data_IF_588642221867
#
_entry.id   IF_588642221867
#
_cell.length_a   1.000
_cell.length_b   1.000
_cell.length_c   1.000
_cell.angle_alpha   90.00
_cell.angle_beta   90.00
_cell.angle_gamma   90.00
#
_symmetry.space_group_name_H-M   'P 1'
#
loop_
_entity.id
_entity.type
_entity.pdbx_description
1 polymer ?
#
# COMPACT_ATOMS: atom_id res chain seq x y z
N UNK A 1 -21.08 21.55 -61.62
CA UNK A 1 -20.57 22.29 -60.91
C UNK A 1 -21.31 21.97 -59.73
N UNK A 2 -22.28 21.33 -59.12
CA UNK A 2 -23.03 20.68 -57.82
C UNK A 2 -21.96 19.70 -57.53
N UNK A 3 -21.58 18.84 -58.15
CA UNK A 3 -21.02 17.40 -57.21
C UNK A 3 -19.47 18.19 -56.37
N UNK A 4 -19.04 19.51 -56.98
CA UNK A 4 -17.63 19.68 -56.23
C UNK A 4 -18.12 20.43 -55.09
N UNK A 5 -19.52 21.22 -54.63
CA UNK A 5 -20.52 22.11 -53.78
C UNK A 5 -20.34 20.81 -53.02
N UNK A 6 -21.07 19.98 -52.84
CA UNK A 6 -21.25 18.58 -52.27
C UNK A 6 -19.97 18.23 -51.89
N UNK A 7 -19.09 17.89 -52.22
CA UNK A 7 -18.14 17.39 -51.95
C UNK A 7 -17.02 18.23 -50.51
N UNK A 8 -17.15 19.53 -51.16
CA UNK A 8 -16.58 20.90 -49.96
C UNK A 8 -17.22 20.48 -49.12
N UNK A 9 -18.86 20.44 -48.83
CA UNK A 9 -19.09 20.39 -47.21
C UNK A 9 -19.34 18.80 -46.52
N UNK A 10 -18.88 18.25 -47.01
CA UNK A 10 -18.66 17.05 -46.64
C UNK A 10 -17.07 16.55 -45.89
N UNK A 11 -16.45 17.20 -46.94
CA UNK A 11 -15.08 17.34 -46.24
C UNK A 11 -14.79 18.14 -45.02
N UNK A 12 -15.47 19.27 -45.22
CA UNK A 12 -15.49 20.39 -43.87
C UNK A 12 -16.21 19.40 -42.64
N UNK A 13 -16.97 18.83 -43.12
CA UNK A 13 -18.05 17.70 -41.76
C UNK A 13 -16.69 16.83 -41.21
N UNK A 14 -16.73 15.94 -42.16
CA UNK A 14 -15.61 15.61 -41.75
C UNK A 14 -14.51 15.87 -40.77
N UNK A 15 -13.88 17.17 -41.44
CA UNK A 15 -12.67 17.94 -40.56
C UNK A 15 -13.33 18.10 -39.19
N UNK A 16 -14.65 18.83 -38.98
CA UNK A 16 -15.42 18.79 -37.65
C UNK A 16 -15.47 17.85 -36.78
N UNK A 17 -15.56 16.75 -37.66
CA UNK A 17 -16.00 15.70 -36.57
C UNK A 17 -14.69 15.47 -36.38
N UNK A 18 -13.82 15.47 -37.07
CA UNK A 18 -12.36 14.59 -36.18
C UNK A 18 -11.70 15.77 -35.54
N UNK A 19 -11.78 17.05 -35.27
CA UNK A 19 -11.21 18.14 -34.16
C UNK A 19 -12.21 17.89 -32.89
N UNK A 20 -13.37 17.47 -33.41
CA UNK A 20 -14.55 17.00 -31.96
C UNK A 20 -13.75 15.89 -30.98
N UNK A 21 -13.88 14.88 -32.37
CA UNK A 21 -12.94 13.59 -31.46
C UNK A 21 -11.65 14.00 -30.86
N UNK A 22 -10.78 14.66 -31.49
CA UNK A 22 -9.35 15.45 -30.65
C UNK A 22 -9.08 15.83 -29.65
N UNK A 23 -10.22 16.98 -29.58
CA UNK A 23 -10.79 17.70 -28.10
C UNK A 23 -11.17 16.60 -27.22
N UNK A 24 -12.37 15.99 -27.49
CA UNK A 24 -12.54 14.71 -26.28
C UNK A 24 -11.79 14.00 -25.84
N UNK A 25 -10.69 13.84 -26.24
CA UNK A 25 -9.52 13.11 -25.93
C UNK A 25 -8.60 13.62 -24.93
N UNK A 26 -8.57 15.25 -24.89
CA UNK A 26 -7.55 16.12 -24.15
C UNK A 26 -8.05 15.78 -22.73
N UNK A 27 -9.08 15.44 -21.97
CA UNK A 27 -9.14 15.26 -20.36
C UNK A 27 -8.47 14.19 -20.23
N UNK A 28 -8.01 13.28 -21.00
CA UNK A 28 -7.47 11.52 -20.29
C UNK A 28 -5.76 12.28 -20.00
N UNK A 29 -5.32 13.28 -20.97
CA UNK A 29 -4.09 13.80 -20.20
C UNK A 29 -3.71 14.14 -19.02
N UNK A 30 -4.96 14.97 -18.75
CA UNK A 30 -4.53 15.33 -17.36
C UNK A 30 -5.18 14.74 -15.91
N UNK A 31 -5.62 13.30 -16.35
CA UNK A 31 -6.22 12.71 -15.50
C UNK A 31 -4.87 11.94 -14.74
N UNK A 32 -3.47 12.02 -15.10
CA UNK A 32 -2.47 11.53 -14.70
C UNK A 32 -1.87 11.53 -13.11
N UNK A 33 -1.91 12.76 -12.65
CA UNK A 33 -1.62 12.81 -11.34
C UNK A 33 -2.39 12.35 -9.97
N UNK A 34 -3.73 12.74 -10.15
CA UNK A 34 -4.65 11.86 -8.87
C UNK A 34 -4.80 10.86 -8.93
N UNK A 35 -4.85 9.87 -10.29
CA UNK A 35 -5.00 8.66 -10.45
C UNK A 35 -3.46 7.87 -10.43
N UNK A 36 -2.83 8.40 -10.24
CA UNK A 36 -1.36 7.93 -10.37
C UNK A 36 -0.50 8.02 -8.79
N UNK A 37 -1.58 8.77 -7.99
CA UNK A 37 -0.94 8.53 -7.02
C UNK A 37 -2.25 7.39 -5.82
N UNK A 38 -3.24 7.52 -6.20
CA UNK A 38 -4.63 6.26 -6.46
C UNK A 38 -4.00 5.20 -6.65
N UNK A 39 -3.55 4.72 -7.43
CA UNK A 39 -2.82 3.62 -8.27
C UNK A 39 -1.79 3.48 -7.35
N UNK A 40 -1.17 4.07 -7.19
CA UNK A 40 0.32 3.68 -5.84
C UNK A 40 0.23 3.62 -4.78
N UNK A 41 -1.12 4.05 -4.12
CA UNK A 41 -1.69 3.59 -2.87
C UNK A 41 -2.40 2.36 -2.68
N UNK A 42 -3.37 1.93 -4.07
CA UNK A 42 -3.46 0.94 -3.86
C UNK A 42 -1.95 -0.46 -3.65
N UNK A 43 -1.35 0.17 -4.65
CA UNK A 43 0.01 -1.16 -4.89
C UNK A 43 0.11 -1.18 -3.82
N UNK A 44 0.66 0.04 -2.78
CA UNK A 44 1.49 -0.26 -0.71
C UNK A 44 0.23 -1.55 -0.77
N UNK A 45 -0.94 -1.32 -0.80
CA UNK A 45 -2.03 -2.05 0.26
C UNK A 45 -1.70 -3.26 -0.30
N UNK A 46 -1.70 -3.63 -1.45
CA UNK A 46 -1.55 -4.78 -1.56
C UNK A 46 -0.39 -6.03 -1.20
N UNK A 47 0.86 -5.33 -1.20
CA UNK A 47 1.80 -5.35 -0.35
C UNK A 47 1.89 -5.54 1.32
N UNK A 48 0.66 -4.76 1.76
CA UNK A 48 0.21 -5.10 3.10
C UNK A 48 0.30 -5.99 3.94
N UNK A 49 -0.37 -7.09 3.34
CA UNK A 49 -0.73 -8.30 4.22
C UNK A 49 0.08 -8.95 4.48
N UNK A 50 0.71 -9.18 3.02
CA UNK A 50 2.48 -10.45 2.83
C UNK A 50 3.41 -9.34 4.04
N UNK A 51 3.82 -8.83 4.04
CA UNK A 51 4.86 -7.81 5.01
C UNK A 51 4.08 -8.14 6.42
N UNK A 52 2.91 -7.76 6.59
CA UNK A 52 2.28 -7.87 8.04
C UNK A 52 2.84 -9.88 8.52
N UNK A 53 2.66 -10.72 7.80
CA UNK A 53 2.86 -11.97 7.52
C UNK A 53 4.21 -12.18 7.86
N UNK A 54 5.24 -11.57 7.20
CA UNK A 54 6.72 -11.31 7.74
C UNK A 54 6.80 -10.92 9.07
N UNK A 55 6.15 -10.18 9.22
CA UNK A 55 6.52 -9.27 10.42
C UNK A 55 6.24 -9.82 11.95
N UNK A 56 4.50 -10.66 11.28
CA UNK A 56 4.35 -11.86 12.55
C UNK A 56 5.27 -13.22 12.55
N UNK A 57 5.95 -13.47 11.77
CA UNK A 57 6.94 -14.82 11.69
C UNK A 57 8.37 -14.05 12.53
N UNK A 58 8.72 -13.12 11.98
CA UNK A 58 10.06 -12.31 12.76
C UNK A 58 9.41 -11.92 14.30
N UNK A 59 8.44 -11.66 14.81
CA UNK A 59 7.72 -11.50 16.07
C UNK A 59 7.92 -12.54 16.72
N UNK A 60 7.65 -14.22 15.66
CA UNK A 60 7.55 -15.12 16.70
C UNK A 60 8.50 -15.40 17.15
N UNK A 61 9.66 -15.30 15.86
CA UNK A 61 10.98 -15.79 16.13
C UNK A 61 11.90 -14.76 17.05
N UNK A 62 11.63 -13.80 17.24
CA UNK A 62 12.51 -12.97 18.04
C UNK A 62 11.25 -13.09 19.93
N UNK A 63 10.30 -13.52 20.11
CA UNK A 63 9.57 -14.47 20.95
C UNK A 63 10.33 -15.47 21.37
N UNK A 64 10.58 -16.13 20.77
CA UNK A 64 11.55 -17.60 20.91
C UNK A 64 12.39 -17.29 22.04
N UNK A 65 13.58 -16.38 21.14
CA UNK A 65 15.34 -16.08 21.62
C UNK A 65 14.45 -15.57 23.20
N UNK A 66 13.72 -14.59 23.32
CA UNK A 66 13.50 -13.79 24.56
C UNK A 66 13.31 -14.59 25.55
N UNK A 67 12.04 -15.76 25.31
CA UNK A 67 11.60 -16.96 26.39
C UNK A 67 12.49 -17.61 26.42
N UNK A 68 13.70 -18.02 25.47
CA UNK A 68 14.98 -18.63 26.08
C UNK A 68 15.84 -18.14 26.96
N UNK A 69 16.13 -16.79 26.53
CA UNK A 69 16.90 -15.82 27.51
C UNK A 69 15.91 -15.80 29.23
N UNK A 70 15.04 -15.65 29.21
CA UNK A 70 13.92 -15.56 30.03
C UNK A 70 14.14 -16.87 31.04
N UNK A 71 13.88 -18.12 30.61
CA UNK A 71 14.19 -19.66 30.90
C UNK A 71 15.77 -19.53 31.23
N UNK A 72 16.60 -19.07 30.85
CA UNK A 72 17.86 -19.30 31.27
C UNK A 72 18.10 -18.35 32.66
N UNK A 73 17.99 -17.44 32.66
CA UNK A 73 17.74 -16.42 34.27
C UNK A 73 16.94 -17.12 34.96
N UNK A 74 16.23 -17.69 34.94
CA UNK A 74 14.68 -17.83 35.91
C UNK A 74 15.60 -19.58 36.08
N UNK A 75 15.98 -20.61 35.73
CA UNK A 75 16.83 -21.75 36.21
C UNK A 75 17.92 -21.08 36.44
N UNK A 76 18.40 -20.20 36.32
CA UNK A 76 19.67 -19.56 36.71
C UNK A 76 19.64 -18.77 38.57
N UNK A 77 18.60 -18.71 39.26
CA UNK A 77 18.14 -17.97 40.13
C UNK A 77 18.45 -16.38 40.05
N UNK A 78 18.32 -15.54 38.97
CA UNK A 78 19.01 -14.13 38.70
C UNK A 78 17.83 -13.72 39.24
N UNK A 79 18.05 -12.66 39.90
CA UNK A 79 16.92 -12.25 40.97
C UNK A 79 16.43 -10.78 40.19
N UNK A 80 16.93 -10.51 38.73
CA UNK A 80 16.18 -9.69 37.28
C UNK A 80 15.45 -10.38 36.62
N UNK A 81 15.40 -11.63 36.78
CA UNK A 81 14.04 -12.40 35.91
C UNK A 81 12.70 -11.45 35.82
N UNK A 82 12.41 -10.95 37.23
CA UNK A 82 10.55 -10.82 37.10
C UNK A 82 10.76 -8.77 36.25
N UNK A 83 12.17 -8.40 36.09
CA UNK A 83 12.01 -7.19 35.50
C UNK A 83 12.47 -7.70 34.05
N UNK A 84 12.96 -8.83 33.75
CA UNK A 84 13.08 -8.79 32.30
C UNK A 84 11.93 -9.82 31.70
N UNK A 85 11.54 -10.87 31.79
CA UNK A 85 9.97 -11.46 31.73
C UNK A 85 8.96 -9.79 31.55
N UNK A 86 9.01 -9.16 31.94
CA UNK A 86 7.84 -7.98 32.33
C UNK A 86 8.41 -7.04 30.99
N UNK A 87 9.47 -6.84 30.80
CA UNK A 87 10.30 -5.54 29.84
C UNK A 87 10.07 -6.52 28.53
N UNK A 88 10.25 -7.92 28.69
CA UNK A 88 10.37 -8.70 27.38
C UNK A 88 8.86 -8.82 26.79
N UNK A 89 8.01 -9.45 27.96
CA UNK A 89 6.67 -9.62 27.85
C UNK A 89 5.75 -8.33 26.74
N UNK A 90 6.12 -6.93 27.36
CA UNK A 90 6.00 -5.68 27.15
C UNK A 90 5.92 -5.29 25.45
N UNK A 91 7.08 -6.03 25.25
CA UNK A 91 8.08 -5.62 23.92
C UNK A 91 7.31 -6.85 23.16
N UNK A 92 6.71 -7.99 23.33
CA UNK A 92 6.20 -8.85 22.52
C UNK A 92 4.83 -8.20 22.66
N UNK A 93 3.97 -7.58 23.04
CA UNK A 93 2.39 -7.77 22.91
C UNK A 93 2.51 -6.28 21.99
N UNK A 94 3.79 -5.44 22.31
CA UNK A 94 3.87 -4.63 21.26
C UNK A 94 4.52 -4.94 19.71
N UNK A 95 5.14 -5.53 19.67
CA UNK A 95 5.26 -5.95 18.43
C UNK A 95 3.90 -6.63 17.69
N UNK A 96 3.34 -7.61 18.47
CA UNK A 96 2.11 -7.82 17.91
C UNK A 96 0.84 -6.97 17.84
N UNK A 97 1.12 -5.49 18.25
CA UNK A 97 0.16 -4.83 18.18
C UNK A 97 -0.17 -3.68 16.97
N UNK A 98 2.09 -3.51 17.06
CA UNK A 98 2.27 -2.27 15.76
C UNK A 98 1.61 -2.65 14.78
N UNK A 99 1.59 -4.20 14.02
CA UNK A 99 1.27 -4.07 12.75
C UNK A 99 -0.22 -3.89 12.29
N UNK A 100 -1.56 -3.75 13.35
CA UNK A 100 -2.35 -3.84 13.41
C UNK A 100 -2.78 -2.42 13.55
N UNK A 101 -2.04 -1.50 14.67
CA UNK A 101 -2.41 -0.25 14.75
C UNK A 101 -1.67 0.77 13.40
N UNK A 102 -0.38 0.20 12.49
CA UNK A 102 -0.45 0.44 11.29
C UNK A 102 -0.79 0.28 10.17
N UNK A 103 -2.00 -0.32 10.22
CA UNK A 103 -3.17 -1.11 9.32
C UNK A 103 -3.88 0.03 9.58
N UNK A 104 -4.40 0.36 10.60
CA UNK A 104 -5.15 1.62 10.53
C UNK A 104 -5.14 2.87 10.22
N UNK A 105 -4.09 3.23 9.54
CA UNK A 105 -3.60 4.16 9.15
C UNK A 105 -4.00 4.43 7.55
N UNK A 106 -4.08 2.89 6.96
CA UNK A 106 -4.44 2.72 5.89
C UNK A 106 -5.87 2.36 5.50
N UNK A 107 -6.61 1.94 6.58
CA UNK A 107 -7.89 1.59 6.08
C UNK A 107 -8.67 3.04 5.62
#
# INVERSE_FOLDING_TARGET
MMKNFIRKNVTKKKVLTLALVMLAMTPMLAQGGATAISNAASDIKDYWDPIKLILKAVGGLVGFIGGLRVYNKWTNGDQDVNKEILGYGGAMIFLIVVPEFVTAFFA
#
